data_IF_312054047003
#
_entry.id   IF_312054047003
#
_cell.length_a   1.000
_cell.length_b   1.000
_cell.length_c   1.000
_cell.angle_alpha   90.00
_cell.angle_beta   90.00
_cell.angle_gamma   90.00
#
_symmetry.space_group_name_H-M   'P 1'
#
loop_
_entity.id
_entity.type
_entity.pdbx_description
1 polymer ?
#
# COMPACT_ATOMS: atom_id res chain seq x y z
N UNK A 1 20.33 0.83 6.08
CA UNK A 1 19.06 1.05 5.85
C UNK A 1 18.78 1.12 4.63
N UNK A 2 17.59 0.73 4.45
CA UNK A 2 17.53 0.92 2.68
C UNK A 2 17.06 1.69 2.32
N UNK A 3 17.65 2.01 0.79
CA UNK A 3 17.21 3.31 0.00
C UNK A 3 15.36 3.78 0.12
N UNK A 4 14.63 2.52 -0.09
CA UNK A 4 13.45 3.09 0.21
C UNK A 4 12.96 3.76 1.45
N UNK A 5 13.02 3.53 2.37
CA UNK A 5 12.85 4.07 3.56
C UNK A 5 13.44 5.73 4.04
N UNK A 6 12.86 6.60 4.46
CA UNK A 6 13.77 7.84 4.59
C UNK A 6 13.97 7.94 6.67
N UNK A 7 13.24 6.72 7.17
CA UNK A 7 13.78 6.86 8.82
C UNK A 7 13.20 5.16 9.29
N UNK A 8 14.22 4.99 9.99
CA UNK A 8 14.24 3.76 11.03
C UNK A 8 13.11 3.59 11.81
N UNK A 9 12.70 4.86 12.35
CA UNK A 9 11.64 4.67 13.25
C UNK A 9 10.33 5.32 12.39
N UNK A 10 9.47 4.25 12.35
CA UNK A 10 7.92 4.52 11.80
C UNK A 10 6.88 4.73 12.20
N UNK A 11 5.91 5.64 11.89
CA UNK A 11 4.96 6.30 12.77
C UNK A 11 3.85 5.30 13.18
N UNK A 12 3.95 3.90 13.70
CA UNK A 12 3.16 2.76 14.02
C UNK A 12 3.19 2.20 15.51
N UNK A 13 2.41 1.99 15.91
CA UNK A 13 1.96 1.69 17.53
C UNK A 13 3.43 0.60 17.67
N UNK A 14 4.24 0.68 19.04
CA UNK A 14 5.27 -0.44 19.46
C UNK A 14 4.39 -1.98 18.93
N UNK A 15 4.76 -2.75 18.12
CA UNK A 15 4.86 -4.41 18.19
C UNK A 15 3.36 -4.89 16.73
N UNK A 16 2.99 -2.86 16.30
CA UNK A 16 2.20 -3.28 15.03
C UNK A 16 2.65 -4.20 13.71
N UNK A 17 1.71 -4.47 13.38
CA UNK A 17 2.15 -5.37 11.59
C UNK A 17 2.38 -4.31 10.92
N UNK A 18 2.04 -3.35 10.83
CA UNK A 18 2.46 -2.13 9.35
C UNK A 18 3.67 -1.98 9.53
N UNK A 19 4.91 -1.95 10.94
CA UNK A 19 6.01 -1.65 11.06
C UNK A 19 6.94 -2.46 10.48
N UNK A 20 6.17 -3.77 10.65
CA UNK A 20 6.98 -4.76 10.12
C UNK A 20 6.40 -5.11 8.15
N UNK A 21 5.15 -4.61 7.55
CA UNK A 21 5.19 -4.75 6.45
C UNK A 21 6.13 -3.75 5.53
N UNK A 22 5.90 -2.41 6.29
CA UNK A 22 6.84 -1.88 6.02
C UNK A 22 8.72 -1.92 5.92
N UNK A 23 9.36 -2.51 6.42
CA UNK A 23 10.20 -3.19 6.65
C UNK A 23 10.15 -4.46 5.46
N UNK A 24 9.49 -5.59 5.33
CA UNK A 24 9.48 -6.16 4.46
C UNK A 24 9.37 -5.97 3.27
N UNK A 25 8.88 -5.42 2.73
CA UNK A 25 8.70 -4.37 1.47
C UNK A 25 9.91 -3.40 0.81
N UNK A 26 10.16 -2.78 1.71
CA UNK A 26 11.62 -1.92 1.69
C UNK A 26 12.99 -3.25 1.81
N UNK A 27 12.59 -4.35 2.28
CA UNK A 27 13.48 -5.26 1.92
C UNK A 27 13.45 -6.02 0.81
N UNK A 28 12.60 -6.09 0.29
CA UNK A 28 11.78 -6.59 -0.87
C UNK A 28 12.33 -5.99 -2.10
N UNK A 29 12.49 -4.87 -2.02
CA UNK A 29 13.11 -3.51 -2.85
C UNK A 29 14.26 -3.68 -3.32
N UNK A 30 15.24 -4.10 -1.78
CA UNK A 30 16.46 -4.01 -1.74
C UNK A 30 17.03 -4.72 -2.75
N UNK A 31 16.32 -6.22 -2.18
CA UNK A 31 16.91 -8.10 -3.07
C UNK A 31 16.47 -7.69 -4.26
N UNK A 32 15.11 -7.05 -4.83
CA UNK A 32 15.04 -6.99 -6.75
C UNK A 32 15.45 -5.39 -7.49
N UNK A 33 16.89 -5.25 -6.46
CA UNK A 33 17.53 -3.91 -6.87
C UNK A 33 16.72 -2.69 -7.54
N UNK A 34 15.74 -2.44 -6.95
CA UNK A 34 14.26 -1.56 -6.72
C UNK A 34 14.74 -0.49 -6.45
N UNK A 35 15.19 1.39 -6.54
CA UNK A 35 15.42 2.45 -6.33
C UNK A 35 14.11 2.82 -5.84
N UNK A 36 14.25 3.93 -4.98
CA UNK A 36 13.08 4.78 -5.03
C UNK A 36 12.53 5.19 -5.96
N UNK A 37 13.51 5.76 -6.85
CA UNK A 37 12.23 6.33 -8.10
C UNK A 37 11.94 4.85 -9.29
N UNK A 38 11.96 3.81 -8.86
CA UNK A 38 11.19 2.67 -9.66
C UNK A 38 10.19 2.14 -8.61
N UNK A 39 9.90 2.64 -8.25
CA UNK A 39 8.48 2.35 -7.04
C UNK A 39 7.77 3.53 -6.93
N UNK A 40 6.19 3.70 -7.17
CA UNK A 40 5.00 4.24 -7.01
C UNK A 40 3.92 3.73 -6.17
N UNK A 41 4.05 4.27 -4.95
CA UNK A 41 3.52 3.79 -3.50
C UNK A 41 2.08 4.24 -3.93
N UNK A 42 1.34 3.27 -3.48
CA UNK A 42 -0.66 4.39 -3.44
C UNK A 42 -0.92 4.10 -2.54
N UNK A 43 -1.40 4.68 -1.62
CA UNK A 43 -1.54 4.43 -0.23
C UNK A 43 -3.47 4.70 0.18
N UNK A 44 -3.91 3.97 0.83
CA UNK A 44 -5.25 3.63 1.15
C UNK A 44 -5.33 5.07 2.65
N UNK A 45 -6.59 5.40 3.10
CA UNK A 45 -6.92 6.17 4.18
C UNK A 45 -7.24 4.79 5.45
N UNK A 46 -5.56 5.23 6.57
CA UNK A 46 -6.17 4.27 7.76
C UNK A 46 -4.68 4.51 7.90
N UNK A 47 -4.42 3.79 9.06
CA UNK A 47 -3.13 3.56 9.71
C UNK A 47 -1.94 3.14 8.77
N UNK A 48 -2.25 2.38 7.78
CA UNK A 48 -1.23 1.67 6.87
C UNK A 48 -0.57 3.22 5.98
N UNK A 49 -1.98 3.80 5.72
CA UNK A 49 -1.38 5.01 4.58
C UNK A 49 -0.60 5.90 5.26
N UNK A 50 -0.55 5.81 6.66
CA UNK A 50 0.77 7.28 7.16
C UNK A 50 2.01 6.62 6.90
N UNK A 51 2.30 5.44 5.92
CA UNK A 51 4.03 5.09 5.55
C UNK A 51 4.00 5.63 4.62
N UNK A 52 3.40 6.45 3.94
CA UNK A 52 3.91 7.49 2.46
C UNK A 52 4.59 8.46 3.28
N UNK A 53 4.55 9.20 4.42
CA UNK A 53 5.55 10.42 4.95
C UNK A 53 7.30 10.02 4.96
N UNK A 54 7.15 8.21 5.50
CA UNK A 54 8.14 7.49 5.67
C UNK A 54 8.82 6.71 4.49
N UNK A 55 8.45 7.01 3.15
CA UNK A 55 9.15 6.75 1.97
C UNK A 55 9.86 7.35 1.11
N UNK A 56 10.80 6.98 0.36
CA UNK A 56 11.31 7.73 -0.49
C UNK A 56 11.17 8.02 -2.11
N UNK A 57 10.39 6.94 -1.94
CA UNK A 57 9.31 6.32 -3.21
C UNK A 57 8.54 7.30 -3.99
N UNK A 58 7.74 7.69 -5.08
CA UNK A 58 6.59 7.94 -5.96
C UNK A 58 5.57 7.84 -4.95
N UNK A 59 4.75 8.99 -4.39
CA UNK A 59 3.87 8.72 -3.46
C UNK A 59 2.66 9.24 -3.63
N UNK A 60 1.48 8.69 -3.66
CA UNK A 60 0.44 8.83 -4.17
C UNK A 60 -0.99 8.83 -3.27
N UNK A 61 -1.29 9.92 -2.37
CA UNK A 61 -2.42 9.04 -1.08
C UNK A 61 -3.96 9.23 -2.19
N UNK A 62 -4.54 8.16 -1.75
CA UNK A 62 -6.06 8.29 -1.94
C UNK A 62 -6.83 8.59 -1.43
N UNK A 63 -8.08 8.31 -1.87
CA UNK A 63 -9.66 7.58 -1.64
C UNK A 63 -9.89 6.78 -0.76
N UNK A 64 -10.41 6.50 0.26
CA UNK A 64 -10.75 5.40 1.22
C UNK A 64 -11.86 4.46 0.29
N UNK A 65 -10.74 2.84 0.29
CA UNK A 65 -11.45 2.12 -1.08
C UNK A 65 -11.04 2.48 -2.36
N UNK A 66 -10.55 3.53 -3.03
CA UNK A 66 -10.38 4.24 -4.02
C UNK A 66 -8.39 4.15 -4.27
N UNK A 67 -8.03 3.82 -3.75
CA UNK A 67 -6.37 3.55 -3.70
C UNK A 67 -6.12 2.43 -5.16
N UNK A 68 -6.83 1.35 -5.44
CA UNK A 68 -6.47 0.31 -5.85
C UNK A 68 -7.32 1.01 -7.42
N UNK A 69 -8.49 1.68 -7.69
CA UNK A 69 -8.74 2.67 -8.75
C UNK A 69 -7.72 3.66 -9.40
N UNK A 70 -7.29 4.39 -8.52
CA UNK A 70 -6.38 4.88 -8.69
C UNK A 70 -5.21 4.47 -9.29
N UNK A 71 -4.51 3.63 -8.60
CA UNK A 71 -3.72 2.31 -8.64
C UNK A 71 -3.27 2.34 -10.22
N UNK A 72 -4.67 1.80 -10.36
CA UNK A 72 -5.07 0.72 -11.71
C UNK A 72 -4.95 2.18 -12.92
N UNK A 73 -4.50 3.63 -13.00
CA UNK A 73 -5.01 4.80 -13.42
C UNK A 73 -3.61 4.79 -13.77
N UNK A 74 -2.41 4.95 -12.78
CA UNK A 74 -0.75 4.81 -12.65
C UNK A 74 -0.70 3.74 -13.71
N UNK A 75 -0.94 2.69 -13.27
CA UNK A 75 -0.18 1.17 -14.35
C UNK A 75 -0.75 1.52 -15.55
N UNK A 76 -1.95 1.94 -16.15
CA UNK A 76 -2.10 2.25 -17.17
C UNK A 76 -1.43 3.39 -17.81
N UNK A 77 -0.93 4.31 -17.23
CA UNK A 77 -0.42 5.80 -17.64
C UNK A 77 0.88 5.40 -17.83
N UNK A 78 1.49 4.23 -16.69
CA UNK A 78 3.03 4.10 -17.34
C UNK A 78 3.28 3.45 -18.65
N UNK A 79 4.37 4.16 -19.63
CA UNK A 79 5.10 3.38 -20.37
C UNK A 79 6.14 2.76 -20.34
N UNK A 80 7.11 2.54 -18.51
CA UNK A 80 7.96 2.22 -18.35
C UNK A 80 7.62 0.63 -17.74
N UNK A 81 7.44 -0.18 -17.90
CA UNK A 81 7.35 -1.72 -17.44
C UNK A 81 8.46 -1.86 -16.40
N UNK A 82 9.32 -0.72 -15.73
CA UNK A 82 10.37 -1.27 -14.98
C UNK A 82 9.92 -1.00 -13.57
N UNK A 83 8.84 0.08 -13.69
CA UNK A 83 8.24 0.97 -12.39
C UNK A 83 7.36 -0.31 -11.89
N UNK A 84 7.62 -0.25 -10.49
CA UNK A 84 6.83 -1.19 -9.95
C UNK A 84 5.53 -0.45 -9.29
N UNK A 85 4.28 -0.48 -9.12
CA UNK A 85 2.94 0.25 -8.38
C UNK A 85 2.98 -0.67 -7.57
N UNK A 86 3.15 -0.33 -6.18
CA UNK A 86 2.66 -1.18 -4.61
C UNK A 86 1.61 0.00 -4.25
N UNK A 87 0.11 -0.46 -3.47
CA UNK A 87 -0.56 -0.47 -3.33
C UNK A 87 -0.69 -0.55 -1.73
N UNK A 88 -0.92 0.00 -0.59
CA UNK A 88 -1.15 -0.12 0.59
C UNK A 88 -2.74 0.16 0.96
N UNK A 89 -3.41 -0.86 1.61
CA UNK A 89 -4.68 -0.76 1.91
C UNK A 89 -5.41 -1.72 2.69
N UNK A 90 -6.06 -1.25 4.23
CA UNK A 90 -6.21 -1.82 4.48
C UNK A 90 -7.19 -2.89 4.32
N UNK A 91 -8.26 -3.68 5.27
CA UNK A 91 -9.12 -4.68 5.20
C UNK A 91 -10.45 -3.80 4.86
N UNK A 92 -10.70 -2.71 5.61
CA UNK A 92 -12.03 -1.75 5.35
C UNK A 92 -11.82 -1.39 4.46
N UNK A 93 -10.29 -0.82 3.58
CA UNK A 93 -10.53 0.10 2.59
C UNK A 93 -10.61 -1.08 1.16
N UNK A 94 -9.89 -2.32 1.77
CA UNK A 94 -10.44 -3.29 0.52
C UNK A 94 -11.63 -3.67 0.43
N UNK A 95 -12.61 -3.68 1.01
CA UNK A 95 -14.18 -4.06 1.38
C UNK A 95 -14.93 -3.35 0.50
N UNK A 96 -14.44 -2.19 0.74
CA UNK A 96 -14.89 -0.55 0.19
C UNK A 96 -14.76 -0.58 -1.36
N UNK A 97 -13.39 -0.95 -1.43
CA UNK A 97 -13.35 -0.98 -2.54
C UNK A 97 -13.14 -2.75 -3.49
N UNK A 98 -13.75 -3.40 -3.10
CA UNK A 98 -13.45 -4.64 -3.25
C UNK A 98 -13.64 -4.65 -5.62
N UNK A 99 -14.74 -4.15 -5.45
CA UNK A 99 -14.82 -4.01 -7.14
C UNK A 99 -13.93 -3.33 -8.07
N UNK A 100 -13.24 -2.44 -7.36
CA UNK A 100 -11.72 -1.98 -8.00
C UNK A 100 -10.82 -3.03 -7.61
N UNK A 101 -10.26 -3.88 -6.91
CA UNK A 101 -9.83 -4.93 -6.91
C UNK A 101 -10.21 -6.26 -7.97
N UNK A 102 -11.20 -6.37 -7.59
CA UNK A 102 -11.72 -7.37 -8.69
C UNK A 102 -11.68 -7.36 -10.30
N UNK A 103 -11.57 -5.90 -10.49
CA UNK A 103 -11.21 -5.32 -11.90
C UNK A 103 -9.57 -5.33 -12.33
N UNK A 104 -9.33 -4.73 -11.12
CA UNK A 104 -7.72 -5.18 -11.35
C UNK A 104 -7.17 -6.42 -11.61
N UNK A 105 -7.62 -7.11 -11.04
CA UNK A 105 -7.36 -8.56 -11.12
C UNK A 105 -7.50 -8.79 -12.22
N UNK A 106 -8.82 -9.23 -12.62
CA UNK A 106 -9.11 -9.62 -14.13
C UNK A 106 -8.89 -8.63 -15.30
N UNK A 107 -8.23 -7.07 -15.24
CA UNK A 107 -7.40 -6.78 -16.23
C UNK A 107 -6.16 -7.24 -15.68
N UNK A 108 -5.44 -7.61 -14.95
CA UNK A 108 -3.99 -8.52 -14.92
C UNK A 108 -3.49 -7.54 -14.85
N UNK A 109 -2.92 -6.03 -14.16
CA UNK A 109 -3.01 -4.82 -14.09
C UNK A 109 -1.13 -5.01 -13.06
N UNK A 110 0.02 -4.71 -13.72
CA UNK A 110 0.86 -4.61 -12.96
C UNK A 110 1.10 -4.24 -11.79
N UNK A 111 0.87 -4.41 -11.47
CA UNK A 111 0.83 -3.99 -9.54
C UNK A 111 0.51 -4.80 -8.30
N UNK A 112 1.09 -4.62 -7.38
CA UNK A 112 1.33 -5.38 -5.97
C UNK A 112 0.19 -4.65 -5.43
N UNK A 113 -0.83 -5.39 -4.13
CA UNK A 113 -1.56 -5.18 -3.58
C UNK A 113 -1.39 -5.32 -2.37
N UNK A 114 -1.60 -4.64 -1.40
CA UNK A 114 -0.83 -5.14 -0.64
C UNK A 114 -1.77 -4.71 0.86
N UNK A 115 -2.48 -5.89 1.14
CA UNK A 115 -3.58 -5.61 1.88
C UNK A 115 -3.39 -6.18 3.53
N UNK A 116 -3.63 -4.90 4.26
CA UNK A 116 -3.20 -4.91 5.55
C UNK A 116 -4.56 -5.45 6.84
N UNK A 117 -4.23 -6.49 6.47
CA UNK A 117 -5.60 -7.26 7.29
C UNK A 117 -5.48 -7.53 8.81
N UNK A 118 -6.47 -6.59 9.55
CA UNK A 118 -6.36 -6.64 10.97
C UNK A 118 -7.72 -6.93 11.35
N UNK A 119 -8.66 -7.08 10.66
CA UNK A 119 -10.03 -7.56 10.92
C UNK A 119 -11.07 -6.39 11.47
N UNK A 120 -10.44 -5.11 11.30
CA UNK A 120 -11.51 -3.75 11.98
C UNK A 120 -10.84 -2.49 11.47
N UNK A 121 -11.63 -1.36 11.30
CA UNK A 121 -11.06 -0.06 11.30
C UNK A 121 -10.28 0.54 12.37
N UNK A 122 -9.05 0.49 12.19
CA UNK A 122 -7.97 0.46 13.81
C UNK A 122 -7.54 2.15 14.08
N UNK A 123 -8.23 2.88 13.07
CA UNK A 123 -7.49 4.76 13.10
C UNK A 123 -9.02 5.18 13.97
N UNK A 124 -10.23 4.71 13.59
CA UNK A 124 -11.28 4.93 13.88
C UNK A 124 -12.35 4.47 15.40
N UNK A 125 -11.26 3.74 15.90
CA UNK A 125 -11.62 2.94 17.22
C UNK A 125 -11.92 1.57 17.49
N UNK A 126 -11.80 0.74 15.82
CA UNK A 126 -12.24 -0.95 16.18
C UNK A 126 -13.34 -1.28 15.65
N UNK A 127 -14.01 -0.33 14.45
CA UNK A 127 -14.95 -0.85 14.03
C UNK A 127 -15.04 -2.52 13.16
N UNK A 128 -15.81 -3.25 13.34
CA UNK A 128 -15.89 -4.42 12.20
C UNK A 128 -16.07 -3.96 10.90
N UNK A 129 -14.82 -4.75 10.43
CA UNK A 129 -14.60 -4.47 8.76
C UNK A 129 -15.99 -5.49 8.14
N UNK A 130 -15.38 -5.66 6.14
CA UNK A 130 -16.40 -6.73 5.55
C UNK A 130 -15.19 -7.96 5.45
N UNK A 131 -14.38 -7.79 6.88
CA UNK A 131 -13.47 -9.07 6.51
C UNK A 131 -13.18 -9.63 8.12
N UNK A 132 -13.81 -8.70 9.08
CA UNK A 132 -13.87 -9.32 10.19
C UNK A 132 -15.18 -10.82 10.36
N UNK A 133 -14.71 -12.04 10.91
CA UNK A 133 -15.09 -13.21 11.53
C UNK A 133 -16.40 -12.92 11.95
#
# INVERSE_FOLDING_TARGET
MTQILNTTTLPFCKGCGHDLIAKNMAKACDNLKLGPLDVISVTDIGCHGIIDRTLNTHNAHGLHGRSVALAAGISFGLKDDSKKVIVFIGDGGATIGLQHIMEAARLNLNMTVLVHNNFLYGMTGGQTSGLTP
#
